data_IF_681722628712
#
_entry.id   IF_681722628712
#
_cell.length_a   1.000
_cell.length_b   1.000
_cell.length_c   1.000
_cell.angle_alpha   90.00
_cell.angle_beta   90.00
_cell.angle_gamma   90.00
#
_symmetry.space_group_name_H-M   'P 1'
#
loop_
_entity.id
_entity.type
_entity.pdbx_description
1 polymer ?
#
# COMPACT_ATOMS: atom_id res chain seq x y z
N UNK A 1 3.79 9.97 14.18
CA UNK A 1 4.09 10.91 12.42
C UNK A 1 4.71 9.93 12.09
N UNK A 2 4.34 9.55 11.20
CA UNK A 2 5.30 9.29 9.74
C UNK A 2 6.26 10.28 9.45
N UNK A 3 7.64 10.39 9.05
CA UNK A 3 8.14 11.14 8.26
C UNK A 3 7.63 11.68 6.92
N UNK A 4 8.19 12.84 6.46
CA UNK A 4 7.77 13.29 5.08
C UNK A 4 8.70 11.81 4.10
N UNK A 5 7.69 11.42 3.30
CA UNK A 5 7.78 10.58 2.26
C UNK A 5 7.05 10.44 0.97
N UNK A 6 7.14 9.18 0.43
CA UNK A 6 6.58 8.95 -0.79
C UNK A 6 6.23 7.80 -0.72
N UNK A 7 4.61 7.81 -1.19
CA UNK A 7 3.94 6.35 -1.05
C UNK A 7 3.67 5.93 -2.44
N UNK A 8 3.98 4.08 -2.48
CA UNK A 8 3.58 4.06 -3.68
C UNK A 8 2.54 2.56 -3.37
N UNK A 9 1.38 2.74 -4.15
CA UNK A 9 0.73 1.24 -3.92
C UNK A 9 0.56 0.24 -5.23
N UNK A 10 0.51 -0.63 -5.48
CA UNK A 10 0.60 -1.61 -6.51
C UNK A 10 -0.75 -2.41 -6.62
N UNK A 11 -1.58 -1.65 -7.34
CA UNK A 11 -2.90 -2.46 -7.75
C UNK A 11 -3.31 -2.89 -8.45
N UNK A 12 -3.06 -4.66 -7.99
CA UNK A 12 -3.09 -5.57 -8.89
C UNK A 12 -4.51 -6.42 -9.29
N UNK A 13 -4.61 -7.18 -10.20
CA UNK A 13 -5.62 -8.06 -9.84
C UNK A 13 -6.98 -7.54 -9.72
N UNK A 14 -7.25 -6.33 -9.46
CA UNK A 14 -8.56 -5.74 -8.83
C UNK A 14 -9.57 -5.64 -10.20
N UNK A 15 -10.29 -6.15 -9.64
CA UNK A 15 -11.61 -6.69 -10.94
C UNK A 15 -13.25 -6.38 -10.33
N UNK A 16 -13.15 -6.10 -8.66
CA UNK A 16 -14.99 -5.75 -8.22
C UNK A 16 -14.26 -5.03 -6.73
N UNK A 17 -15.38 -4.66 -6.27
CA UNK A 17 -14.91 -4.34 -4.58
C UNK A 17 -14.87 -5.61 -3.64
N UNK A 18 -14.32 -5.33 -2.78
CA UNK A 18 -13.58 -6.32 -1.76
C UNK A 18 -12.73 -5.85 -0.82
N UNK A 19 -12.62 -7.07 -0.21
CA UNK A 19 -10.66 -7.00 0.50
C UNK A 19 -9.84 -7.73 -0.36
N UNK A 20 -8.83 -7.07 -0.42
CA UNK A 20 -7.38 -7.67 -1.35
C UNK A 20 -6.63 -7.83 -0.24
N UNK A 21 -6.17 -8.81 0.64
CA UNK A 21 -4.63 -8.69 1.29
C UNK A 21 -3.45 -8.95 0.73
N UNK A 22 -2.69 -7.81 0.97
CA UNK A 22 -1.25 -7.78 0.69
C UNK A 22 0.12 -8.75 0.94
N UNK A 23 -0.43 -9.59 -0.04
CA UNK A 23 0.72 -10.96 -0.19
C UNK A 23 1.82 -10.38 -1.32
N UNK A 24 2.77 -10.84 -1.30
CA UNK A 24 3.85 -10.97 -2.28
C UNK A 24 3.16 -12.11 -2.83
N UNK A 25 2.79 -12.75 -3.23
CA UNK A 25 2.56 -13.72 -4.52
C UNK A 25 1.10 -12.94 -5.22
N UNK A 26 1.37 -12.04 -4.71
CA UNK A 26 -0.65 -11.46 -5.09
C UNK A 26 -0.28 -10.27 -6.02
N UNK A 27 1.09 -10.10 -6.24
CA UNK A 27 1.44 -8.77 -6.94
C UNK A 27 1.14 -7.26 -6.42
N UNK A 28 0.37 -7.37 -5.10
CA UNK A 28 -0.20 -6.11 -4.35
C UNK A 28 0.79 -6.19 -3.48
N UNK A 29 1.73 -5.02 -3.36
CA UNK A 29 2.56 -4.50 -2.71
C UNK A 29 2.59 -3.13 -2.29
N UNK A 30 2.65 -2.49 -1.09
CA UNK A 30 3.09 -1.02 -0.69
C UNK A 30 4.59 -0.82 -0.22
N UNK A 31 5.08 0.09 -0.83
CA UNK A 31 6.19 0.93 -0.68
C UNK A 31 6.07 1.98 0.13
N UNK A 32 7.23 2.47 0.57
CA UNK A 32 7.20 3.56 2.06
C UNK A 32 8.60 4.24 1.47
N UNK A 33 8.79 5.42 1.01
CA UNK A 33 10.59 6.25 1.06
C UNK A 33 10.17 7.52 1.65
N UNK A 34 11.02 7.51 2.44
CA UNK A 34 11.50 8.61 3.36
C UNK A 34 12.35 9.11 2.75
N UNK A 35 12.12 10.77 2.65
CA UNK A 35 13.33 11.48 2.21
C UNK A 35 14.19 11.73 2.47
N UNK A 36 15.45 12.60 1.88
CA UNK A 36 16.39 13.22 3.23
C UNK A 36 16.16 14.18 4.22
N UNK A 37 17.21 13.55 5.40
CA UNK A 37 18.15 12.57 5.36
C UNK A 37 18.16 11.03 5.80
N UNK A 38 17.05 11.16 5.81
CA UNK A 38 16.42 9.20 6.58
C UNK A 38 16.86 8.64 5.03
N UNK A 39 16.53 8.55 3.93
CA UNK A 39 16.66 7.69 2.67
C UNK A 39 16.24 6.18 3.06
N UNK A 40 15.04 5.91 3.76
CA UNK A 40 14.93 4.62 4.24
C UNK A 40 13.75 3.95 3.17
N UNK A 41 13.90 2.79 2.77
CA UNK A 41 13.16 1.92 2.04
C UNK A 41 12.42 0.66 2.80
N UNK A 42 10.90 1.22 3.23
CA UNK A 42 10.27 0.14 3.65
C UNK A 42 9.01 -0.71 2.70
N UNK A 43 8.41 -1.74 2.61
CA UNK A 43 7.70 -2.47 1.85
C UNK A 43 7.27 -3.94 2.60
N UNK A 44 6.12 -4.16 2.10
CA UNK A 44 5.17 -5.28 2.23
C UNK A 44 5.62 -6.57 1.98
N UNK A 45 6.84 -6.61 1.02
CA UNK A 45 7.18 -8.26 0.35
C UNK A 45 7.45 -8.95 1.15
N UNK A 46 8.22 -8.64 2.46
CA UNK A 46 8.74 -9.21 3.18
C UNK A 46 8.21 -9.92 4.51
N UNK A 47 6.86 -9.50 4.29
CA UNK A 47 6.19 -9.61 5.63
C UNK A 47 4.66 -9.85 5.45
N UNK A 48 3.65 -9.64 3.99
CA UNK A 48 2.57 -9.90 3.74
C UNK A 48 1.54 -9.49 4.82
N UNK A 49 1.76 -7.99 5.45
CA UNK A 49 0.98 -7.54 6.94
C UNK A 49 -0.15 -6.22 6.00
N UNK A 50 -1.12 -6.43 5.58
CA UNK A 50 -2.09 -5.58 5.28
C UNK A 50 -3.24 -5.32 4.10
N UNK A 51 -4.25 -5.04 4.02
CA UNK A 51 -5.45 -5.01 3.34
C UNK A 51 -5.54 -4.17 2.56
N UNK A 52 -6.20 -3.98 1.24
CA UNK A 52 -6.62 -2.67 0.59
C UNK A 52 -8.62 -2.96 0.53
N UNK A 53 -9.28 -2.26 0.83
CA UNK A 53 -10.27 -2.09 0.49
C UNK A 53 -11.01 -1.21 -0.12
N UNK A 54 -11.68 -2.35 -1.41
CA UNK A 54 -12.07 -1.64 -2.38
C UNK A 54 -14.04 -1.37 -2.36
N UNK A 55 -13.84 -0.29 -2.31
CA UNK A 55 -15.31 0.17 -1.73
C UNK A 55 -16.00 0.90 -2.65
N UNK A 56 -15.60 1.26 -4.58
CA UNK A 56 -16.07 1.66 -5.33
C UNK A 56 -14.74 0.73 -6.58
N UNK A 57 -15.61 0.37 -7.93
CA UNK A 57 -14.81 0.00 -8.88
C UNK A 57 -15.75 0.28 -10.42
N UNK A 58 -16.03 1.44 -10.34
CA UNK A 58 -16.88 1.73 -11.57
C UNK A 58 -16.38 1.98 -13.01
N UNK A 59 -16.89 0.98 -13.49
CA UNK A 59 -16.12 0.55 -14.98
C UNK A 59 -16.79 1.77 -16.07
N UNK A 60 -18.23 2.57 -15.51
CA UNK A 60 -18.47 3.37 -16.48
C UNK A 60 -17.52 4.35 -16.34
N UNK A 61 -17.46 5.55 -15.17
CA UNK A 61 -16.54 6.51 -15.08
C UNK A 61 -15.09 6.00 -14.77
N UNK A 62 -14.32 5.08 -14.77
CA UNK A 62 -13.10 4.66 -15.11
C UNK A 62 -12.64 4.68 -13.60
N UNK A 63 -13.18 4.79 -12.55
CA UNK A 63 -12.90 5.42 -10.82
C UNK A 63 -12.78 3.87 -9.80
N UNK A 64 -11.34 3.62 -9.40
CA UNK A 64 -11.19 3.13 -8.25
C UNK A 64 -11.51 3.89 -6.80
N UNK A 65 -11.70 3.60 -6.11
CA UNK A 65 -11.57 3.83 -4.61
C UNK A 65 -11.81 3.17 -3.75
N UNK A 66 -11.45 3.60 -2.31
CA UNK A 66 -11.11 3.03 -1.11
C UNK A 66 -10.05 3.14 -0.46
N UNK A 67 -10.26 2.29 0.48
CA UNK A 67 -9.44 2.32 2.12
C UNK A 67 -8.18 1.10 1.76
N UNK A 68 -6.99 1.49 2.49
CA UNK A 68 -5.76 0.78 3.00
C UNK A 68 -5.34 0.97 4.11
N UNK A 69 -4.49 0.10 4.48
CA UNK A 69 -3.37 -0.14 5.30
C UNK A 69 -2.31 -1.02 5.41
N UNK A 70 -1.17 -0.88 5.93
CA UNK A 70 0.01 -1.93 6.13
C UNK A 70 0.72 -2.00 6.95
N UNK A 71 1.75 -2.69 7.71
CA UNK A 71 3.26 -2.44 8.02
C UNK A 71 4.04 -3.10 6.82
N UNK A 72 5.26 -2.29 7.31
CA UNK A 72 6.24 -2.21 6.36
C UNK A 72 7.47 -2.53 7.24
N UNK A 73 8.04 -3.08 6.60
CA UNK A 73 9.68 -3.45 7.11
C UNK A 73 10.64 -2.84 6.42
N UNK A 74 11.50 -1.65 6.58
CA UNK A 74 12.89 -1.46 5.95
C UNK A 74 13.35 -2.92 5.61
N UNK A 75 13.88 -2.41 4.47
CA UNK A 75 14.56 -3.61 3.32
C UNK A 75 16.24 -3.86 3.72
N UNK A 76 16.96 -2.87 4.79
CA UNK A 76 17.95 -3.08 5.01
C UNK A 76 18.45 -3.07 6.67
N UNK A 77 16.96 -3.13 7.39
CA UNK A 77 16.42 -3.77 9.16
C UNK A 77 15.22 -4.05 9.62
N UNK A 78 15.16 -5.37 9.16
CA UNK A 78 14.22 -6.01 9.53
C UNK A 78 13.47 -5.49 11.22
N UNK A 79 14.37 -4.71 11.90
CA UNK A 79 13.70 -4.19 13.10
C UNK A 79 13.00 -3.16 13.08
N UNK A 80 13.57 -1.91 12.03
CA UNK A 80 12.55 -1.17 11.25
C UNK A 80 11.42 -1.51 10.47
N UNK A 81 10.44 -0.64 11.29
CA UNK A 81 9.24 -0.68 10.83
C UNK A 81 8.11 0.39 10.74
N UNK A 82 7.23 0.38 10.02
CA UNK A 82 6.46 1.65 9.55
C UNK A 82 4.88 1.10 9.97
N UNK A 83 4.21 1.52 10.19
CA UNK A 83 2.48 1.56 9.85
C UNK A 83 2.00 2.59 9.52
N UNK A 84 1.27 2.00 8.38
CA UNK A 84 0.35 3.18 7.65
C UNK A 84 -1.19 2.39 7.79
N UNK A 85 -1.79 3.30 8.77
CA UNK A 85 -3.21 3.31 8.93
C UNK A 85 -4.26 4.59 8.27
N UNK A 86 -5.33 4.62 7.98
CA UNK A 86 -6.78 4.62 7.40
C UNK A 86 -6.25 5.38 6.15
N UNK A 87 -5.21 4.89 5.30
CA UNK A 87 -4.69 5.61 3.73
C UNK A 87 -6.64 5.41 3.14
N UNK A 88 -6.31 6.35 2.38
CA UNK A 88 -7.02 6.85 1.13
C UNK A 88 -6.73 6.42 -0.44
N UNK A 89 -7.85 6.00 -1.23
CA UNK A 89 -7.20 6.30 -2.68
C UNK A 89 -8.77 6.39 -3.22
N UNK A 90 -8.66 7.67 -4.39
CA UNK A 90 -9.76 7.53 -5.47
C UNK A 90 -9.17 8.01 -6.68
N UNK A 91 -9.00 7.04 -7.60
CA UNK A 91 -7.94 6.69 -8.92
C UNK A 91 -8.83 6.20 -10.14
N UNK A 92 -8.39 7.47 -11.34
CA UNK A 92 -8.76 6.59 -12.43
C UNK A 92 -7.81 5.60 -12.96
N UNK A 93 -8.26 4.57 -13.53
CA UNK A 93 -8.04 3.23 -13.88
C UNK A 93 -8.14 3.15 -15.55
#
# INVERSE_FOLDING_TARGET
MNPPGQLYIDLYNINNTGIYPLKSTSGRYCEYHTLFPDEKDYNTKTSDVGEIVVTRFDLTNRIISGTFWFNAQNIKDPNDKVSVTDGRFDLPF
#
